data_IF_939625419941
#
_entry.id   IF_939625419941
#
_cell.length_a   1.000
_cell.length_b   1.000
_cell.length_c   1.000
_cell.angle_alpha   90.00
_cell.angle_beta   90.00
_cell.angle_gamma   90.00
#
_symmetry.space_group_name_H-M   'P 1'
#
loop_
_entity.id
_entity.type
_entity.pdbx_description
1 polymer ?
#
# COMPACT_ATOMS: atom_id res chain seq x y z
N UNK A 1 -25.32 -14.69 11.42
CA UNK A 1 -24.11 -14.65 10.49
C UNK A 1 -24.21 -13.85 9.17
N UNK A 2 -22.95 -12.48 9.23
CA UNK A 2 -23.08 -12.31 7.95
C UNK A 2 -22.56 -12.98 6.92
N UNK A 3 -23.14 -12.96 6.01
CA UNK A 3 -22.91 -13.76 4.39
C UNK A 3 -21.59 -13.27 3.72
N UNK A 4 -21.08 -13.96 3.92
CA UNK A 4 -19.30 -13.55 2.87
C UNK A 4 -19.60 -12.37 1.95
N UNK A 5 -20.47 -12.36 1.25
CA UNK A 5 -20.69 -10.83 0.52
C UNK A 5 -20.64 -9.27 1.55
N UNK A 6 -21.06 -9.75 2.39
CA UNK A 6 -21.28 -8.36 3.44
C UNK A 6 -19.54 -8.30 3.86
N UNK A 7 -19.14 -9.48 4.54
CA UNK A 7 -17.88 -9.62 5.12
C UNK A 7 -16.59 -8.93 4.49
N UNK A 8 -17.45 -9.01 2.84
CA UNK A 8 -15.94 -8.48 1.65
C UNK A 8 -16.04 -7.60 1.51
N UNK A 9 -17.53 -7.00 1.12
CA UNK A 9 -17.88 -5.52 1.09
C UNK A 9 -17.96 -4.51 1.87
N UNK A 10 -17.74 -4.95 3.48
CA UNK A 10 -17.11 -3.87 4.51
C UNK A 10 -15.83 -4.28 5.02
N UNK A 11 -14.65 -5.46 4.28
CA UNK A 11 -13.50 -4.95 4.10
C UNK A 11 -13.08 -4.42 2.81
N UNK A 12 -13.64 -4.11 1.98
CA UNK A 12 -13.12 -3.24 0.97
C UNK A 12 -13.53 -1.56 0.90
N UNK A 13 -14.93 -1.37 2.04
CA UNK A 13 -15.27 -0.38 2.11
C UNK A 13 -14.28 0.48 3.07
N UNK A 14 -13.14 -0.17 3.85
CA UNK A 14 -12.44 0.38 4.79
C UNK A 14 -11.11 0.64 4.17
N UNK A 15 -10.88 -0.30 2.92
CA UNK A 15 -9.48 0.35 2.26
C UNK A 15 -9.54 1.32 1.26
N UNK A 16 -9.00 2.39 1.71
CA UNK A 16 -8.86 3.69 0.74
C UNK A 16 -8.59 3.92 -0.73
N UNK A 17 -8.00 2.58 -1.33
CA UNK A 17 -7.81 2.24 -2.55
C UNK A 17 -8.72 2.11 -2.96
N UNK A 18 -10.03 1.29 -2.56
CA UNK A 18 -10.97 0.42 -3.26
C UNK A 18 -12.20 1.52 -3.42
N UNK A 19 -12.21 2.91 -2.13
CA UNK A 19 -13.51 3.81 -2.36
C UNK A 19 -13.25 4.20 -3.48
N UNK A 20 -11.81 4.94 -3.81
CA UNK A 20 -11.64 5.81 -4.86
C UNK A 20 -11.85 5.20 -6.23
N UNK A 21 -11.27 3.78 -6.42
CA UNK A 21 -12.25 3.02 -7.41
C UNK A 21 -12.95 3.01 -7.50
N UNK A 22 -13.64 2.30 -6.59
CA UNK A 22 -15.47 2.93 -6.72
C UNK A 22 -16.24 4.77 -7.27
N UNK A 23 -15.36 5.01 -6.78
CA UNK A 23 -15.92 6.75 -7.17
C UNK A 23 -15.34 6.81 -8.56
N UNK A 24 -14.12 6.85 -9.05
CA UNK A 24 -14.11 6.77 -10.57
C UNK A 24 -15.24 6.40 -11.21
N UNK A 25 -15.04 4.34 -11.35
CA UNK A 25 -16.09 3.86 -11.65
C UNK A 25 -17.53 4.13 -11.87
N UNK A 26 -18.03 4.62 -10.72
CA UNK A 26 -19.77 5.22 -10.48
C UNK A 26 -19.91 6.26 -11.20
N UNK A 27 -18.77 7.08 -11.35
CA UNK A 27 -18.82 8.73 -11.36
C UNK A 27 -19.30 8.81 -12.95
N UNK A 28 -19.31 8.43 -13.96
CA UNK A 28 -19.01 8.80 -15.16
C UNK A 28 -20.12 9.70 -15.51
N UNK A 29 -21.89 9.32 -15.08
CA UNK A 29 -23.46 10.25 -15.42
C UNK A 29 -22.89 10.73 -13.97
N UNK A 30 -22.29 11.26 -12.72
CA UNK A 30 -22.54 11.69 -11.84
C UNK A 30 -21.69 13.12 -11.55
N UNK A 31 -20.38 13.32 -12.10
CA UNK A 31 -19.22 14.04 -11.84
C UNK A 31 -19.04 14.84 -12.95
N UNK A 32 -18.95 15.99 -12.67
CA UNK A 32 -18.45 17.07 -14.28
C UNK A 32 -16.72 16.11 -15.22
N UNK A 33 -17.07 16.10 -16.48
CA UNK A 33 -15.73 15.53 -16.89
C UNK A 33 -14.54 16.23 -16.36
N UNK A 34 -14.09 17.08 -15.67
CA UNK A 34 -13.10 17.92 -15.03
C UNK A 34 -13.14 17.09 -13.73
N UNK A 35 -13.94 16.88 -12.77
CA UNK A 35 -14.29 15.79 -11.77
C UNK A 35 -14.17 14.60 -11.95
N UNK A 36 -14.61 13.88 -13.08
CA UNK A 36 -14.33 13.15 -12.51
C UNK A 36 -12.39 12.33 -13.37
N UNK A 37 -11.50 13.58 -14.28
CA UNK A 37 -10.68 13.18 -14.36
C UNK A 37 -9.66 13.45 -12.93
N UNK A 38 -9.69 14.33 -12.30
CA UNK A 38 -9.26 14.45 -11.08
C UNK A 38 -9.11 13.36 -10.23
N UNK A 39 -10.97 12.69 -9.84
CA UNK A 39 -10.86 11.42 -9.35
C UNK A 39 -10.08 10.23 -9.22
N UNK A 40 -9.49 10.05 -10.22
CA UNK A 40 -8.29 9.64 -10.85
C UNK A 40 -6.88 9.55 -9.95
N UNK A 41 -6.33 10.82 -9.53
CA UNK A 41 -5.21 11.10 -8.75
C UNK A 41 -5.22 10.61 -7.55
N UNK A 42 -6.09 11.01 -6.76
CA UNK A 42 -5.70 9.91 -5.31
C UNK A 42 -6.13 8.29 -5.22
N UNK A 43 -6.93 7.53 -6.87
CA UNK A 43 -6.91 6.66 -6.83
C UNK A 43 -5.51 6.14 -6.56
N UNK A 44 -4.59 6.74 -7.74
CA UNK A 44 -3.38 6.59 -8.80
C UNK A 44 -2.40 6.59 -7.09
N UNK A 45 -2.23 7.50 -6.67
CA UNK A 45 -1.33 7.93 -5.28
C UNK A 45 -2.01 6.65 -4.25
N UNK A 46 -3.04 6.68 -3.76
CA UNK A 46 -2.94 5.47 -2.94
C UNK A 46 -2.44 3.93 -3.83
N UNK A 47 -3.05 3.25 -5.24
CA UNK A 47 -2.73 2.49 -5.41
C UNK A 47 -0.77 2.53 -5.16
N UNK A 48 -0.40 3.51 -5.73
CA UNK A 48 1.10 3.52 -5.80
C UNK A 48 1.78 3.29 -3.99
N UNK A 49 1.34 4.35 -3.49
CA UNK A 49 1.15 4.00 -1.96
C UNK A 49 1.29 2.69 -1.08
N UNK A 50 0.19 1.75 -1.63
CA UNK A 50 0.16 0.31 -1.65
C UNK A 50 1.27 -0.64 -1.68
N UNK A 51 1.50 -0.08 -3.51
CA UNK A 51 2.28 -1.21 -4.28
C UNK A 51 3.52 -0.74 -3.06
N UNK A 52 3.98 0.56 -2.78
CA UNK A 52 5.36 0.98 -2.21
C UNK A 52 5.67 -0.39 -0.74
N UNK A 53 4.66 -0.17 0.02
CA UNK A 53 4.71 -0.41 1.74
C UNK A 53 4.69 -2.39 0.79
N UNK A 54 4.41 -2.98 0.27
CA UNK A 54 4.62 -4.05 -0.16
C UNK A 54 6.16 -4.43 -0.76
N UNK A 55 5.96 -3.60 -1.77
CA UNK A 55 7.06 -3.86 -2.35
C UNK A 55 8.50 -3.67 -1.22
N UNK A 56 8.39 -2.75 -0.72
CA UNK A 56 9.72 -2.45 0.55
C UNK A 56 9.62 -3.41 1.45
N UNK A 57 8.36 -4.25 1.78
CA UNK A 57 8.37 -5.70 2.91
C UNK A 57 9.18 -6.94 2.26
N UNK A 58 8.89 -6.47 0.61
CA UNK A 58 9.20 -7.94 0.22
C UNK A 58 11.07 -7.30 -0.22
N UNK A 59 11.84 -6.42 -0.01
CA UNK A 59 12.54 -6.12 -0.65
C UNK A 59 14.04 -6.13 0.66
N UNK A 60 13.08 -5.78 1.69
CA UNK A 60 13.54 -5.97 3.49
C UNK A 60 14.11 -7.57 3.20
N UNK A 61 12.93 -8.39 2.93
CA UNK A 61 13.23 -9.99 3.33
C UNK A 61 14.74 -10.32 2.50
N UNK A 62 14.74 -9.78 1.77
CA UNK A 62 16.02 -9.69 0.75
C UNK A 62 17.50 -9.62 1.04
N UNK A 63 17.37 -8.14 1.57
CA UNK A 63 18.84 -7.61 2.51
C UNK A 63 18.02 -6.77 3.57
N UNK A 64 17.83 -8.05 4.51
CA UNK A 64 17.32 -7.53 6.26
C UNK A 64 18.40 -5.93 6.67
N UNK A 65 17.68 -5.13 6.55
CA UNK A 65 18.60 -3.67 7.44
C UNK A 65 18.06 -3.39 8.45
N UNK A 66 18.53 -2.46 9.45
CA UNK A 66 17.78 -1.26 10.42
C UNK A 66 16.98 -1.98 11.30
N UNK A 67 18.07 -3.30 11.77
CA UNK A 67 18.05 -3.60 13.40
C UNK A 67 19.45 -3.92 13.89
N UNK A 68 19.70 -4.37 15.48
CA UNK A 68 20.37 -5.05 15.67
C UNK A 68 19.68 -6.59 16.72
N UNK A 69 21.06 -7.43 16.78
CA UNK A 69 20.76 -8.84 17.54
C UNK A 69 21.58 -8.20 18.46
N UNK A 70 20.70 -8.66 19.52
CA UNK A 70 21.66 -8.70 21.36
C UNK A 70 22.42 -9.78 21.21
N UNK A 71 22.93 -10.26 22.54
CA UNK A 71 23.56 -11.02 23.38
C UNK A 71 22.69 -12.49 23.07
N UNK A 72 21.59 -12.04 22.96
CA UNK A 72 20.40 -13.23 23.50
C UNK A 72 20.18 -13.90 22.16
N UNK A 73 20.29 -13.24 20.74
CA UNK A 73 19.97 -13.23 19.44
C UNK A 73 18.34 -12.71 19.16
N UNK A 74 18.17 -11.73 19.91
CA UNK A 74 17.09 -11.32 19.49
C UNK A 74 17.01 -10.01 18.85
N UNK A 75 16.19 -9.57 18.08
CA UNK A 75 15.78 -7.98 17.32
C UNK A 75 15.77 -6.80 17.80
N UNK A 76 16.70 -6.20 18.35
CA UNK A 76 16.55 -5.07 19.20
C UNK A 76 16.62 -4.01 18.49
N UNK A 77 16.30 -2.76 18.20
CA UNK A 77 16.80 -1.49 18.00
C UNK A 77 15.99 -0.95 16.58
N UNK A 78 15.55 -1.88 16.30
CA UNK A 78 14.24 -1.40 15.10
C UNK A 78 14.03 -0.23 14.28
N UNK A 79 15.30 0.42 13.40
CA UNK A 79 14.55 1.35 12.64
C UNK A 79 14.21 1.39 11.55
N UNK A 80 12.73 1.70 11.43
CA UNK A 80 11.93 1.43 10.73
C UNK A 80 12.61 2.43 9.22
N UNK A 81 12.85 3.43 9.37
CA UNK A 81 13.44 4.00 8.16
C UNK A 81 14.50 3.50 7.33
N UNK A 82 15.57 2.89 8.52
CA UNK A 82 16.62 2.22 7.68
C UNK A 82 16.12 0.91 6.96
N UNK A 83 15.51 0.10 7.92
CA UNK A 83 14.41 -1.21 7.04
C UNK A 83 13.56 -1.16 5.75
N UNK A 84 12.96 0.41 5.54
CA UNK A 84 11.79 0.33 4.68
C UNK A 84 12.72 1.48 3.15
N UNK A 85 14.02 1.75 3.52
CA UNK A 85 14.64 2.56 2.42
C UNK A 85 16.08 1.56 2.33
N UNK A 86 15.90 0.45 2.79
CA UNK A 86 17.25 -0.36 2.61
C UNK A 86 17.73 -0.56 1.29
N UNK A 87 18.76 -0.99 0.79
CA UNK A 87 19.46 -1.47 -0.66
C UNK A 87 18.75 -1.80 -1.99
N UNK A 88 17.89 -2.28 -1.42
CA UNK A 88 16.92 -3.50 -2.76
C UNK A 88 15.55 -2.89 -2.98
N UNK A 89 15.41 -1.59 -2.02
CA UNK A 89 14.03 -0.99 -2.17
C UNK A 89 13.56 -0.59 -3.35
N UNK A 90 14.55 0.68 -3.94
CA UNK A 90 14.42 1.54 -4.85
C UNK A 90 14.39 0.58 -6.25
N UNK A 91 15.31 -0.59 -6.74
CA UNK A 91 15.19 -1.20 -7.43
C UNK A 91 14.41 -2.32 -8.34
N UNK A 92 13.73 -2.41 -6.90
CA UNK A 92 12.59 -3.35 -6.63
C UNK A 92 11.31 -2.54 -7.04
N UNK A 93 10.98 -1.50 -6.48
CA UNK A 93 9.95 -0.67 -6.85
C UNK A 93 9.77 0.10 -7.64
N UNK A 94 11.26 0.61 -8.26
CA UNK A 94 10.79 0.97 -10.21
C UNK A 94 10.56 -0.23 -11.08
N UNK A 95 10.87 -1.13 -10.59
CA UNK A 95 11.14 -2.31 -11.73
C UNK A 95 9.35 -2.84 -11.80
N UNK A 96 8.41 -3.12 -10.88
CA UNK A 96 7.32 -3.46 -10.59
C UNK A 96 6.50 -2.32 -11.12
#
# INVERSE_FOLDING_TARGET
MPELGDVLAAANANLLPARFVEVYLFGWNRLSPRAHMISALPMIVTGAAGAFFVITANAWMDNPTGFRIDAQGLVVDADPWAAMFGPSTWPQFVHM
#
